data_IF_024757112951
#
_entry.id   IF_024757112951
#
_cell.length_a   1.000
_cell.length_b   1.000
_cell.length_c   1.000
_cell.angle_alpha   90.00
_cell.angle_beta   90.00
_cell.angle_gamma   90.00
#
_symmetry.space_group_name_H-M   'P 1'
#
loop_
_entity.id
_entity.type
_entity.pdbx_description
1 polymer ?
#
# COMPACT_ATOMS: atom_id res chain seq x y z
N UNK A 1 -11.94 -26.64 8.39
CA UNK A 1 -11.57 -26.06 6.94
C UNK A 1 -9.89 -26.26 6.60
N UNK A 2 -9.64 -27.26 6.07
CA UNK A 2 -8.36 -28.26 6.50
C UNK A 2 -7.00 -26.52 6.02
N UNK A 3 -6.01 -27.10 6.73
CA UNK A 3 -4.89 -26.59 6.57
C UNK A 3 -4.16 -26.65 4.93
N UNK A 4 -4.29 -27.40 4.52
CA UNK A 4 -4.71 -27.92 3.07
C UNK A 4 -4.28 -26.63 2.36
N UNK A 5 -5.76 -25.68 2.43
CA UNK A 5 -5.40 -24.63 1.69
C UNK A 5 -4.59 -23.12 1.32
N UNK A 6 -4.05 -23.15 2.57
CA UNK A 6 -2.86 -22.29 3.33
C UNK A 6 -1.57 -22.66 2.57
N UNK A 7 -1.23 -23.97 2.73
CA UNK A 7 -0.01 -24.37 1.88
C UNK A 7 -0.21 -24.39 0.41
N UNK A 8 -1.11 -24.64 -0.39
CA UNK A 8 -1.51 -24.33 -1.85
C UNK A 8 -1.25 -22.64 -2.38
N UNK A 9 -1.47 -22.02 -0.97
CA UNK A 9 -1.53 -20.10 -1.26
C UNK A 9 0.32 -19.69 -1.84
N UNK A 10 0.38 -20.53 -1.05
CA UNK A 10 2.30 -19.94 -0.52
C UNK A 10 3.14 -20.99 -1.91
N UNK A 11 2.62 -22.30 -2.61
CA UNK A 11 3.48 -22.75 -3.34
C UNK A 11 2.69 -22.51 -5.02
N UNK A 12 2.20 -21.29 -5.30
CA UNK A 12 1.74 -21.03 -7.21
C UNK A 12 2.53 -19.76 -7.31
N UNK A 13 2.88 -19.33 -6.52
CA UNK A 13 4.02 -17.71 -6.58
C UNK A 13 5.38 -18.03 -7.17
N UNK A 14 5.69 -19.37 -6.94
CA UNK A 14 7.41 -19.57 -7.28
C UNK A 14 7.54 -20.19 -8.56
N UNK A 15 7.80 -19.93 -9.63
CA UNK A 15 8.06 -20.62 -10.80
C UNK A 15 7.89 -19.22 -11.99
N UNK A 16 9.31 -18.71 -11.89
CA UNK A 16 9.79 -18.04 -12.60
C UNK A 16 11.53 -18.23 -12.47
N UNK A 17 11.69 -19.28 -13.14
CA UNK A 17 13.58 -19.39 -13.40
C UNK A 17 14.29 -18.23 -13.61
N UNK A 18 15.57 -17.67 -13.62
CA UNK A 18 16.50 -17.26 -13.80
C UNK A 18 17.91 -17.30 -13.01
N UNK A 19 18.99 -17.87 -13.99
CA UNK A 19 19.69 -18.29 -13.09
C UNK A 19 20.67 -17.61 -11.81
N UNK A 20 21.23 -17.67 -11.26
CA UNK A 20 21.81 -17.15 -10.01
C UNK A 20 22.98 -16.40 -10.68
N UNK A 21 23.27 -15.44 -9.90
CA UNK A 21 24.59 -14.30 -9.49
C UNK A 21 25.62 -14.94 -8.71
N UNK A 22 26.68 -14.78 -8.71
CA UNK A 22 27.70 -15.48 -7.61
C UNK A 22 27.37 -14.89 -6.24
N UNK A 23 27.35 -15.87 -5.29
CA UNK A 23 27.24 -15.78 -3.79
C UNK A 23 28.42 -15.46 -3.49
N UNK A 24 29.73 -14.91 -3.93
CA UNK A 24 30.92 -15.42 -3.34
C UNK A 24 31.08 -14.39 -2.33
N UNK A 25 31.11 -12.86 -1.74
CA UNK A 25 31.19 -12.18 -0.81
C UNK A 25 30.06 -12.21 0.20
N UNK A 26 30.16 -12.99 1.26
CA UNK A 26 29.54 -13.70 2.20
C UNK A 26 30.96 -12.58 3.53
N UNK A 27 31.01 -11.58 4.06
CA UNK A 27 31.31 -11.28 4.71
C UNK A 27 30.91 -12.12 6.61
N UNK A 28 31.55 -12.84 6.54
CA UNK A 28 31.50 -13.54 8.02
C UNK A 28 32.38 -12.47 8.66
N UNK A 29 31.88 -11.93 9.86
CA UNK A 29 32.33 -11.52 10.90
C UNK A 29 32.49 -12.32 12.42
N UNK A 30 33.73 -12.73 12.82
CA UNK A 30 33.64 -13.09 14.30
C UNK A 30 34.02 -12.27 15.57
N UNK A 31 33.87 -12.65 17.01
CA UNK A 31 33.25 -11.93 17.67
C UNK A 31 35.37 -10.99 17.70
N UNK A 32 36.26 -11.32 17.66
CA UNK A 32 37.28 -10.97 17.98
C UNK A 32 37.82 -9.65 16.90
N UNK A 33 36.48 -9.20 16.38
CA UNK A 33 36.76 -7.99 15.69
C UNK A 33 36.01 -6.59 16.35
N UNK A 34 35.68 -7.16 17.57
CA UNK A 34 34.73 -6.32 18.08
C UNK A 34 35.41 -5.38 19.52
N UNK A 35 35.51 -4.17 19.56
CA UNK A 35 36.20 -3.30 20.31
C UNK A 35 35.14 -2.20 20.80
N UNK A 36 34.07 -2.07 20.34
CA UNK A 36 32.86 -1.47 21.03
C UNK A 36 31.29 -2.15 20.39
N UNK A 37 30.31 -1.52 21.15
CA UNK A 37 28.86 -1.93 20.83
C UNK A 37 28.27 -1.56 19.24
N UNK A 38 29.36 -0.98 18.44
CA UNK A 38 29.12 -0.84 16.97
C UNK A 38 29.86 -1.46 16.07
N UNK A 39 29.30 -1.88 15.17
CA UNK A 39 29.52 -2.59 13.98
C UNK A 39 29.49 -2.19 12.72
N UNK A 40 30.55 -1.76 11.75
CA UNK A 40 30.84 -1.18 10.60
C UNK A 40 30.69 -1.98 9.36
N UNK A 41 29.81 -1.89 8.78
CA UNK A 41 29.52 -3.32 7.73
C UNK A 41 29.23 -2.46 6.57
N UNK A 42 30.60 -2.91 5.57
CA UNK A 42 30.37 -2.52 4.02
C UNK A 42 29.28 -2.75 2.90
N UNK A 43 28.74 -2.33 2.89
CA UNK A 43 27.33 -3.20 2.02
C UNK A 43 27.93 -3.21 0.23
N UNK A 44 27.45 -4.13 -0.37
CA UNK A 44 27.49 -3.83 -1.54
C UNK A 44 26.50 -3.15 -2.07
N UNK A 45 26.66 -1.76 -3.29
CA UNK A 45 25.70 -0.95 -3.84
C UNK A 45 24.46 -1.56 -4.39
N UNK A 46 24.34 -2.55 -4.27
CA UNK A 46 23.33 -2.85 -5.40
C UNK A 46 22.09 -3.56 -4.73
N UNK A 47 22.44 -4.22 -3.59
CA UNK A 47 20.81 -4.17 -2.50
C UNK A 47 20.14 -3.63 -1.45
N UNK A 48 18.62 -3.07 -1.47
CA UNK A 48 18.28 -2.66 -0.66
C UNK A 48 17.51 -3.56 0.94
N UNK A 49 17.93 -4.52 0.80
CA UNK A 49 17.35 -5.78 1.55
C UNK A 49 18.80 -6.08 2.40
N UNK A 50 18.96 -6.68 3.50
CA UNK A 50 19.78 -7.33 3.64
C UNK A 50 19.73 -8.15 5.17
N UNK A 51 20.01 -9.55 5.01
CA UNK A 51 19.67 -10.77 6.20
C UNK A 51 21.20 -10.48 7.16
N UNK A 52 20.49 -10.04 8.60
CA UNK A 52 21.21 -10.61 9.46
C UNK A 52 21.28 -11.84 10.02
N UNK A 53 22.39 -12.48 9.94
CA UNK A 53 22.37 -13.93 10.91
C UNK A 53 23.26 -13.97 11.72
N UNK A 54 22.46 -14.09 13.05
CA UNK A 54 23.23 -14.06 14.42
C UNK A 54 23.06 -15.33 15.33
N UNK A 55 24.31 -16.01 15.37
CA UNK A 55 24.32 -17.17 16.68
C UNK A 55 24.53 -16.99 17.97
N UNK A 56 24.04 -16.98 19.11
CA UNK A 56 23.94 -16.10 20.13
C UNK A 56 23.06 -16.88 21.53
N UNK A 57 23.47 -16.81 22.84
CA UNK A 57 22.83 -16.76 23.76
C UNK A 57 22.76 -15.64 24.52
N UNK A 58 21.11 -14.85 25.24
CA UNK A 58 20.71 -13.92 25.12
C UNK A 58 20.23 -14.57 26.62
N UNK A 59 20.12 -13.34 27.86
CA UNK A 59 19.44 -13.46 29.36
C UNK A 59 17.69 -12.91 28.68
N UNK A 60 18.29 -12.00 28.09
CA UNK A 60 16.92 -10.82 27.63
C UNK A 60 16.75 -11.33 26.27
N UNK A 61 15.84 -10.08 25.80
CA UNK A 61 15.32 -9.86 24.42
C UNK A 61 16.50 -8.51 24.33
N UNK A 62 17.32 -8.92 22.69
CA UNK A 62 18.13 -7.70 22.44
C UNK A 62 18.05 -7.09 21.40
N UNK A 63 18.57 -6.04 20.23
CA UNK A 63 18.22 -5.50 19.16
C UNK A 63 19.57 -5.06 18.47
N UNK A 64 19.63 -5.13 17.49
CA UNK A 64 20.83 -4.14 16.66
C UNK A 64 19.49 -3.15 16.23
N UNK A 65 19.95 -1.79 15.82
CA UNK A 65 20.08 -0.87 15.30
C UNK A 65 21.31 -0.60 13.95
N UNK A 66 20.72 -0.81 13.32
CA UNK A 66 20.90 -0.37 11.82
C UNK A 66 20.66 1.09 11.50
N UNK A 67 21.79 1.88 11.05
CA UNK A 67 21.59 3.10 10.37
C UNK A 67 22.58 3.20 9.59
N UNK A 68 23.13 4.31 8.56
CA UNK A 68 23.82 4.62 7.68
C UNK A 68 24.89 5.13 8.70
N UNK A 69 26.08 4.79 8.24
CA UNK A 69 27.39 5.76 8.80
C UNK A 69 27.37 7.14 9.06
N UNK A 70 26.97 7.68 7.90
CA UNK A 70 27.06 9.25 7.79
C UNK A 70 26.09 9.67 8.22
N UNK A 71 24.53 9.09 8.70
CA UNK A 71 23.66 9.94 9.08
C UNK A 71 22.97 9.53 10.52
N UNK A 72 22.93 10.62 11.67
CA UNK A 72 22.67 9.87 12.74
C UNK A 72 21.06 9.79 13.30
N UNK A 73 20.25 10.17 11.97
CA UNK A 73 18.48 10.19 12.22
C UNK A 73 17.82 9.91 11.15
N UNK A 74 18.39 9.25 9.56
CA UNK A 74 17.31 8.62 8.91
C UNK A 74 17.78 7.32 8.60
N UNK A 75 16.80 6.57 8.67
CA UNK A 75 16.78 5.00 7.76
C UNK A 75 17.41 3.91 9.37
N UNK A 76 16.78 4.28 10.45
CA UNK A 76 17.19 3.94 11.74
C UNK A 76 16.05 2.33 11.19
N UNK A 77 16.84 1.35 11.78
CA UNK A 77 16.22 -0.29 11.12
C UNK A 77 15.99 -0.79 12.78
N UNK A 78 15.48 -1.16 13.31
CA UNK A 78 15.43 -2.05 14.72
C UNK A 78 15.27 -3.33 14.38
N UNK A 79 16.45 -4.47 14.39
CA UNK A 79 16.14 -5.88 14.83
C UNK A 79 16.41 -6.09 15.83
N UNK A 80 15.11 -7.26 16.22
CA UNK A 80 15.35 -7.92 17.79
C UNK A 80 15.34 -9.24 17.45
N UNK A 81 15.68 -9.84 18.49
CA UNK A 81 16.16 -11.26 18.88
C UNK A 81 15.50 -11.85 20.35
N UNK A 82 15.05 -12.67 20.07
CA UNK A 82 14.34 -13.18 21.51
C UNK A 82 15.40 -13.40 22.81
N UNK A 83 14.84 -13.49 23.79
CA UNK A 83 16.02 -14.29 24.76
C UNK A 83 16.28 -15.74 24.42
N UNK A 84 17.48 -16.33 24.69
CA UNK A 84 18.15 -17.93 24.61
C UNK A 84 18.74 -18.46 25.70
N UNK A 85 18.26 -19.23 26.66
CA UNK A 85 19.46 -19.27 27.33
C UNK A 85 20.67 -20.82 26.26
N UNK A 86 19.74 -21.40 25.67
CA UNK A 86 20.62 -22.14 24.58
C UNK A 86 21.62 -21.61 23.38
N UNK A 87 22.61 -22.01 22.77
CA UNK A 87 23.03 -21.59 21.76
C UNK A 87 21.99 -21.91 20.75
N UNK A 88 21.64 -20.32 20.06
CA UNK A 88 20.42 -20.34 19.02
C UNK A 88 21.04 -19.17 18.06
N UNK A 89 20.89 -20.01 16.30
CA UNK A 89 21.01 -19.48 15.91
C UNK A 89 19.85 -18.71 14.87
N UNK A 90 19.52 -17.34 14.45
CA UNK A 90 18.51 -16.74 13.94
C UNK A 90 18.67 -15.56 12.84
N UNK A 91 17.92 -15.73 11.90
CA UNK A 91 18.11 -14.33 10.76
C UNK A 91 16.78 -13.65 10.78
N UNK A 92 17.07 -12.36 10.74
CA UNK A 92 15.88 -11.39 10.10
C UNK A 92 16.56 -10.77 9.06
N UNK A 93 15.51 -10.11 8.40
CA UNK A 93 16.05 -9.16 6.96
C UNK A 93 15.90 -7.94 7.41
N UNK A 94 16.46 -6.92 6.76
CA UNK A 94 15.82 -5.62 7.23
C UNK A 94 16.22 -4.44 6.00
N UNK A 95 15.98 -3.65 6.16
CA UNK A 95 15.98 -2.44 4.77
C UNK A 95 17.26 -1.54 5.40
N UNK A 96 18.08 -1.15 4.39
CA UNK A 96 18.84 0.16 4.46
C UNK A 96 18.25 1.25 3.34
N UNK A 97 17.99 2.36 4.31
CA UNK A 97 16.77 3.58 3.43
C UNK A 97 17.61 4.25 2.76
N UNK A 98 18.69 4.02 1.68
CA UNK A 98 19.05 4.60 0.52
C UNK A 98 20.41 3.60 0.05
N UNK A 99 19.87 3.82 -1.23
CA UNK A 99 21.11 3.26 -1.91
C UNK A 99 22.31 3.52 -2.34
N UNK A 100 22.28 4.78 -1.75
CA UNK A 100 23.63 5.63 -1.99
C UNK A 100 24.58 5.42 -0.81
N UNK A 101 24.06 4.61 0.16
CA UNK A 101 25.32 4.73 1.70
C UNK A 101 26.29 3.03 0.58
N UNK A 102 27.44 3.62 1.34
CA UNK A 102 28.23 1.98 1.15
C UNK A 102 28.48 1.60 2.31
N UNK A 103 28.42 2.05 3.34
CA UNK A 103 28.23 0.96 4.90
C UNK A 103 27.25 1.63 6.15
N UNK A 104 27.29 0.69 6.84
CA UNK A 104 25.96 0.69 7.57
C UNK A 104 27.15 0.39 8.74
N UNK A 105 26.18 0.80 9.95
CA UNK A 105 26.37 0.79 11.23
C UNK A 105 25.82 0.04 11.71
N UNK A 106 25.87 -1.27 12.50
CA UNK A 106 25.19 -1.97 13.26
C UNK A 106 25.33 -1.56 14.85
N UNK A 107 24.34 -1.22 15.56
CA UNK A 107 24.66 -0.55 17.06
C UNK A 107 24.24 -1.83 18.07
N UNK A 108 24.87 -2.61 18.84
CA UNK A 108 24.33 -3.31 19.49
C UNK A 108 23.68 -2.70 20.89
N UNK A 109 22.12 -2.96 21.05
CA UNK A 109 21.72 -2.63 21.89
C UNK A 109 21.89 -3.52 23.05
N UNK A 110 22.29 -3.24 24.21
CA UNK A 110 22.13 -4.19 25.59
C UNK A 110 22.88 -5.31 25.71
N UNK A 111 24.58 -4.85 25.27
CA UNK A 111 25.11 -6.14 24.62
C UNK A 111 25.53 -6.94 25.96
N UNK A 112 25.55 -6.55 27.28
CA UNK A 112 25.44 -7.13 28.56
C UNK A 112 24.08 -8.22 28.77
N UNK A 113 22.91 -8.13 28.26
CA UNK A 113 22.16 -9.40 28.17
C UNK A 113 22.24 -9.95 27.19
N UNK A 114 23.44 -10.31 26.37
CA UNK A 114 23.48 -10.97 25.17
C UNK A 114 24.69 -11.69 25.17
N UNK A 115 25.33 -12.98 24.47
CA UNK A 115 26.98 -13.56 23.90
C UNK A 115 26.57 -13.89 23.02
N UNK A 116 27.11 -12.92 21.83
CA UNK A 116 27.10 -13.62 20.11
C UNK A 116 28.29 -14.02 19.76
N UNK A 117 28.22 -15.37 19.48
CA UNK A 117 29.43 -16.13 18.45
C UNK A 117 29.74 -16.14 17.70
N UNK A 118 28.42 -15.39 16.39
CA UNK A 118 28.94 -15.30 15.24
C UNK A 118 27.64 -14.23 14.65
N UNK A 119 28.06 -13.33 14.01
CA UNK A 119 26.65 -12.33 13.30
C UNK A 119 27.69 -12.49 11.90
N UNK A 120 27.13 -12.28 10.63
CA UNK A 120 26.94 -12.10 9.02
C UNK A 120 25.65 -11.10 9.01
N UNK A 121 26.18 -10.07 7.96
CA UNK A 121 25.33 -9.88 7.21
C UNK A 121 25.56 -9.79 5.74
N UNK A 122 24.21 -10.23 4.82
CA UNK A 122 24.05 -10.45 3.78
C UNK A 122 23.19 -9.92 2.79
N UNK A 123 23.66 -9.26 1.81
CA UNK A 123 22.33 -8.83 0.80
C UNK A 123 21.21 -9.97 0.34
N UNK A 124 20.43 -9.64 0.34
CA UNK A 124 19.31 -10.33 -0.11
C UNK A 124 18.97 -9.84 -1.76
N UNK A 125 18.68 -10.70 -2.75
CA UNK A 125 18.38 -10.34 -4.04
C UNK A 125 17.10 -9.67 -4.28
N UNK A 126 17.26 -8.53 -5.03
CA UNK A 126 16.05 -7.73 -4.97
C UNK A 126 14.81 -8.48 -5.36
N UNK A 127 15.51 -9.41 -6.65
CA UNK A 127 14.49 -10.23 -7.73
C UNK A 127 13.60 -11.44 -6.30
N UNK A 128 14.54 -11.86 -5.12
CA UNK A 128 13.50 -12.67 -4.39
C UNK A 128 12.72 -11.90 -3.40
N UNK A 129 13.24 -10.71 -2.89
CA UNK A 129 12.24 -10.16 -1.85
C UNK A 129 11.39 -8.61 -2.19
N UNK A 130 10.03 -8.77 -2.36
CA UNK A 130 9.70 -7.86 -2.08
C UNK A 130 9.03 -7.76 -1.01
N UNK A 131 9.51 -6.74 -0.22
CA UNK A 131 8.97 -6.75 1.40
C UNK A 131 7.21 -6.34 1.97
N UNK A 132 6.75 -5.26 0.64
CA UNK A 132 5.60 -5.39 0.97
C UNK A 132 4.54 -6.46 0.43
N UNK A 133 5.15 -7.52 0.24
CA UNK A 133 4.45 -8.70 0.17
C UNK A 133 4.64 -9.88 1.34
N UNK A 134 5.46 -9.68 2.22
CA UNK A 134 5.39 -10.13 2.98
C UNK A 134 4.91 -9.72 4.34
N UNK A 135 3.91 -10.51 4.91
CA UNK A 135 3.31 -10.06 6.04
C UNK A 135 4.43 -9.67 7.30
N UNK A 136 4.08 -8.57 7.90
CA UNK A 136 4.92 -8.81 8.63
C UNK A 136 4.18 -7.83 10.38
N UNK A 137 4.27 -8.04 11.16
CA UNK A 137 3.35 -7.74 12.81
C UNK A 137 3.64 -6.39 12.85
N UNK A 138 2.63 -5.53 12.94
CA UNK A 138 2.06 -4.11 12.88
C UNK A 138 3.62 -3.85 14.22
N UNK A 139 3.80 -2.50 14.06
CA UNK A 139 4.45 -2.08 15.92
C UNK A 139 3.86 -2.49 16.61
N UNK A 140 4.46 -2.74 18.15
CA UNK A 140 3.51 -3.12 19.83
C UNK A 140 3.03 -1.74 19.79
N UNK A 141 2.87 -0.40 19.24
CA UNK A 141 2.00 0.63 19.60
C UNK A 141 0.95 0.43 19.33
N UNK A 142 0.59 -0.05 18.04
CA UNK A 142 -0.36 -0.72 17.49
C UNK A 142 -1.83 -1.94 17.07
N UNK A 143 -0.84 -2.45 19.30
CA UNK A 143 -1.85 -3.87 18.82
C UNK A 143 -2.67 -3.73 19.46
N UNK A 144 -3.13 -2.32 20.25
CA UNK A 144 -4.45 -2.28 20.78
C UNK A 144 -5.24 -1.84 19.85
N UNK A 145 -5.02 -1.01 18.79
CA UNK A 145 -6.02 -0.26 17.97
C UNK A 145 -6.19 -1.72 16.83
N UNK A 146 -5.52 -2.72 16.60
CA UNK A 146 -6.09 -3.69 16.34
C UNK A 146 -6.70 -4.93 17.14
N UNK A 147 -6.44 -4.92 18.16
CA UNK A 147 -7.51 -5.79 19.26
C UNK A 147 -8.91 -4.81 19.08
N UNK A 148 -8.80 -3.81 19.17
CA UNK A 148 -10.47 -2.86 19.12
C UNK A 148 -10.48 -3.11 17.74
N UNK A 149 -10.23 -2.71 16.57
CA UNK A 149 -10.72 -3.07 15.36
C UNK A 149 -11.38 -4.65 15.22
N UNK A 150 -10.40 -5.51 16.01
CA UNK A 150 -11.46 -7.17 15.74
C UNK A 150 -12.50 -7.31 16.51
N UNK A 151 -12.40 -6.56 17.82
CA UNK A 151 -13.96 -6.44 18.61
C UNK A 151 -14.70 -5.34 17.89
N UNK A 152 -14.40 -4.64 17.51
CA UNK A 152 -15.63 -3.27 16.65
C UNK A 152 -16.45 -4.55 15.31
N UNK A 153 -15.48 -5.15 14.78
CA UNK A 153 -15.91 -6.14 13.59
C UNK A 153 -16.71 -7.22 14.17
N UNK A 154 -16.10 -8.02 14.80
CA UNK A 154 -17.01 -8.59 15.15
C UNK A 154 -18.40 -8.76 16.00
N UNK A 155 -18.35 -7.02 16.61
CA UNK A 155 -19.92 -6.77 17.42
C UNK A 155 -20.65 -6.20 15.87
N UNK A 156 -20.07 -6.21 14.87
CA UNK A 156 -20.75 -5.27 13.25
C UNK A 156 -21.91 -6.69 13.00
N UNK A 157 -23.03 -6.21 12.32
CA UNK A 157 -23.94 -6.52 11.74
C UNK A 157 -23.49 -7.73 10.67
N UNK A 158 -23.92 -9.10 9.44
CA UNK A 158 -23.30 -9.24 9.07
C UNK A 158 -23.29 -8.44 8.16
N UNK A 159 -22.28 -8.89 6.94
CA UNK A 159 -21.70 -8.19 5.81
C UNK A 159 -21.79 -6.55 6.02
N UNK A 160 -20.88 -6.42 7.27
CA UNK A 160 -20.59 -4.49 7.27
C UNK A 160 -19.58 -4.50 6.28
N UNK A 161 -19.51 -2.41 5.92
CA UNK A 161 -18.26 -2.15 5.28
C UNK A 161 -17.03 -2.03 5.98
N UNK A 162 -16.05 -3.03 5.61
CA UNK A 162 -14.73 -2.40 6.53
C UNK A 162 -14.20 -1.49 5.47
N UNK A 163 -13.17 -0.54 6.11
CA UNK A 163 -12.58 0.43 5.53
C UNK A 163 -10.97 0.28 5.87
N UNK A 164 -9.88 -0.48 5.55
CA UNK A 164 -8.67 -0.60 5.37
C UNK A 164 -7.74 0.33 5.44
N UNK A 165 -7.09 0.78 6.16
CA UNK A 165 -5.66 1.51 5.80
C UNK A 165 -4.92 2.09 7.08
N UNK A 166 -4.17 3.36 6.50
CA UNK A 166 -3.32 3.95 7.76
C UNK A 166 -3.86 5.07 8.29
N UNK A 167 -3.04 5.73 8.56
CA UNK A 167 -3.32 7.17 9.50
C UNK A 167 -4.25 7.96 8.89
N UNK A 168 -4.43 8.06 7.59
CA UNK A 168 -5.43 8.33 6.89
C UNK A 168 -6.94 8.37 6.91
N UNK A 169 -7.33 6.75 7.18
CA UNK A 169 -8.06 5.67 7.53
C UNK A 169 -8.28 6.32 9.33
N UNK A 170 -7.46 5.94 9.70
CA UNK A 170 -7.43 5.84 11.26
C UNK A 170 -7.82 7.26 11.79
N UNK A 171 -7.21 8.31 11.43
CA UNK A 171 -7.97 9.72 11.83
C UNK A 171 -9.28 10.25 11.18
N UNK A 172 -9.58 9.43 10.76
CA UNK A 172 -11.21 9.42 10.60
C UNK A 172 -11.81 9.37 10.93
N UNK A 173 -12.38 10.16 12.20
CA UNK A 173 -12.81 9.53 13.50
C UNK A 173 -13.70 10.78 14.34
N UNK A 174 -14.56 10.47 15.15
CA UNK A 174 -15.33 11.55 15.77
C UNK A 174 -16.10 12.06 14.37
N UNK A 175 -16.29 13.11 14.90
CA UNK A 175 -17.26 14.26 13.77
C UNK A 175 -16.89 14.10 12.45
N UNK A 176 -15.24 14.09 11.86
CA UNK A 176 -15.06 13.64 10.94
C UNK A 176 -15.11 12.05 9.88
N UNK A 177 -16.00 11.52 10.63
CA UNK A 177 -16.66 10.07 10.82
C UNK A 177 -17.89 10.15 10.80
N UNK A 178 -18.73 11.11 11.49
CA UNK A 178 -20.18 10.75 11.45
C UNK A 178 -20.96 10.35 10.18
N UNK A 179 -20.53 11.33 9.22
CA UNK A 179 -21.10 11.03 8.39
C UNK A 179 -21.24 9.53 7.78
N UNK A 180 -19.89 8.49 7.84
CA UNK A 180 -20.24 7.40 7.39
C UNK A 180 -20.72 6.81 8.45
N UNK A 181 -20.76 6.76 9.52
CA UNK A 181 -21.34 6.45 10.74
C UNK A 181 -22.57 6.22 10.67
N UNK A 182 -23.63 7.30 10.43
CA UNK A 182 -24.85 7.17 10.24
C UNK A 182 -25.52 6.67 9.11
N UNK A 183 -24.61 7.23 8.07
CA UNK A 183 -25.24 6.22 6.58
C UNK A 183 -24.88 5.30 6.29
N UNK A 184 -24.18 4.51 6.80
CA UNK A 184 -23.57 2.83 6.80
C UNK A 184 -23.18 1.81 7.68
N UNK A 185 -23.54 0.55 7.52
CA UNK A 185 -22.84 0.00 8.51
C UNK A 185 -21.58 -0.49 8.40
N UNK A 186 -20.69 0.38 9.12
CA UNK A 186 -19.00 0.43 8.92
C UNK A 186 -18.12 0.11 9.95
N UNK A 187 -17.28 0.05 9.74
CA UNK A 187 -16.15 -0.26 10.62
C UNK A 187 -14.57 0.03 10.27
N UNK A 188 -13.96 1.20 10.60
CA UNK A 188 -12.96 1.64 9.94
C UNK A 188 -11.44 1.23 11.10
N UNK A 189 -11.15 -0.03 10.05
CA UNK A 189 -9.96 -0.43 10.44
C UNK A 189 -8.89 0.48 10.04
N UNK A 190 -8.38 1.73 9.93
CA UNK A 190 -7.87 2.14 9.81
C UNK A 190 -6.36 2.01 11.14
N UNK A 191 -4.99 2.07 11.13
CA UNK A 191 -3.83 1.88 12.24
C UNK A 191 -2.78 2.79 11.46
N UNK A 192 -2.52 4.12 12.51
CA UNK A 192 -1.47 4.63 12.21
C UNK A 192 -0.09 3.79 12.20
N UNK A 193 0.74 4.41 10.77
CA UNK A 193 1.63 3.99 10.39
C UNK A 193 1.52 2.48 9.60
N UNK A 194 0.68 1.94 9.43
CA UNK A 194 0.70 0.72 8.60
C UNK A 194 1.42 1.00 7.52
N UNK A 195 2.18 0.14 6.52
CA UNK A 195 2.31 -0.40 5.82
C UNK A 195 1.59 -1.24 5.06
N UNK A 196 2.28 -1.71 3.91
CA UNK A 196 0.91 -2.76 3.27
C UNK A 196 1.32 -4.22 3.53
N UNK A 197 2.91 -4.74 4.16
CA UNK A 197 2.76 -5.61 4.99
C UNK A 197 2.04 -5.63 5.94
N UNK A 198 2.21 -4.66 7.04
CA UNK A 198 1.11 -4.69 8.15
C UNK A 198 -0.15 -4.72 8.04
N UNK A 199 -0.97 -4.17 7.37
CA UNK A 199 -1.73 -4.50 6.80
C UNK A 199 -2.44 -5.91 6.59
N UNK A 200 -1.44 -6.91 5.05
CA UNK A 200 -1.24 -7.77 5.21
C UNK A 200 -1.46 -8.75 6.25
N UNK A 201 -0.81 -8.68 7.14
CA UNK A 201 -0.44 -9.42 8.28
C UNK A 201 -1.61 -9.29 9.60
N UNK A 202 -2.25 -8.28 9.16
CA UNK A 202 -3.42 -7.93 9.76
C UNK A 202 -4.82 -8.88 9.32
N UNK A 203 -4.73 -8.20 7.96
CA UNK A 203 -5.87 -9.60 7.49
C UNK A 203 -6.21 -11.12 7.37
N UNK A 204 -4.71 -11.48 7.28
CA UNK A 204 -4.23 -12.84 7.87
C UNK A 204 -4.84 -12.84 9.45
N UNK A 205 -4.14 -12.54 10.39
CA UNK A 205 -4.95 -12.29 11.72
C UNK A 205 -6.33 -12.08 11.98
N UNK A 206 -6.73 -11.70 11.07
CA UNK A 206 -8.35 -11.43 11.24
C UNK A 206 -9.07 -12.25 10.24
N UNK A 207 -8.64 -13.56 9.50
CA UNK A 207 -8.71 -14.08 8.10
C UNK A 207 -10.53 -15.19 8.75
N UNK A 208 -10.58 -15.72 9.78
CA UNK A 208 -11.84 -16.13 10.54
C UNK A 208 -13.12 -15.30 10.37
N UNK A 209 -12.80 -14.32 11.02
CA UNK A 209 -14.38 -13.10 11.16
C UNK A 209 -14.55 -12.61 10.01
N UNK A 210 -13.20 -12.88 8.99
CA UNK A 210 -13.68 -12.10 7.82
C UNK A 210 -14.45 -12.96 6.87
N UNK A 211 -13.58 -14.04 7.03
CA UNK A 211 -14.40 -15.43 6.26
C UNK A 211 -15.96 -15.76 6.76
N UNK A 212 -16.47 -15.63 8.18
CA UNK A 212 -17.21 -15.88 8.46
C UNK A 212 -18.82 -14.61 8.42
N UNK A 213 -18.10 -13.28 8.71
CA UNK A 213 -18.93 -11.94 7.71
C UNK A 213 -19.31 -11.67 6.60
N UNK A 214 -18.17 -11.98 5.84
CA UNK A 214 -18.31 -11.61 4.13
C UNK A 214 -18.42 -10.09 4.66
N UNK A 215 -17.28 -9.13 4.57
CA UNK A 215 -17.72 -7.63 4.41
C UNK A 215 -18.74 -7.29 3.11
N UNK A 216 -19.88 -6.54 2.73
CA UNK A 216 -19.90 -5.86 1.80
C UNK A 216 -19.31 -5.55 0.75
N UNK A 217 -18.46 -4.23 1.22
CA UNK A 217 -17.73 -3.76 0.53
C UNK A 217 -16.18 -3.63 1.64
N UNK A 218 -15.30 -3.68 1.32
CA UNK A 218 -13.73 -3.38 1.81
C UNK A 218 -13.27 -2.34 0.50
N UNK A 219 -12.74 -1.21 1.34
CA UNK A 219 -11.81 0.13 0.98
C UNK A 219 -10.63 -0.56 1.26
N UNK A 220 -9.59 0.04 0.36
CA UNK A 220 -7.76 0.42 0.57
C UNK A 220 -7.41 1.39 0.49
N UNK A 221 -6.99 2.12 1.51
CA UNK A 221 -6.04 3.34 1.34
C UNK A 221 -4.94 3.27 2.00
N UNK A 222 -4.04 2.34 1.83
CA UNK A 222 -2.65 2.29 2.30
C UNK A 222 -1.37 2.31 1.29
N UNK A 223 -0.30 2.57 2.03
CA UNK A 223 0.73 2.18 0.91
C UNK A 223 1.74 3.78 0.91
N UNK A 224 1.08 4.83 1.61
CA UNK A 224 1.88 5.93 2.06
C UNK A 224 2.73 6.10 3.08
N UNK A 225 3.02 5.20 3.40
CA UNK A 225 4.13 4.94 4.76
C UNK A 225 5.00 3.89 4.23
N UNK A 226 5.08 3.12 2.67
CA UNK A 226 5.92 2.31 2.08
C UNK A 226 6.74 3.74 1.63
N UNK A 227 6.41 4.53 1.57
CA UNK A 227 7.10 5.60 0.35
C UNK A 227 8.12 6.62 1.38
N UNK A 228 7.83 6.64 2.92
CA UNK A 228 8.62 6.95 4.27
C UNK A 228 9.55 5.98 4.28
N UNK A 229 9.85 4.87 4.30
CA UNK A 229 10.58 3.65 4.17
C UNK A 229 11.52 3.86 2.84
N UNK A 230 11.17 4.52 1.75
CA UNK A 230 11.60 4.03 0.68
C UNK A 230 11.58 2.94 -0.26
N UNK A 231 10.35 2.59 0.01
CA UNK A 231 10.22 1.10 -0.64
C UNK A 231 9.91 1.25 -2.33
N UNK A 232 9.99 0.85 -3.13
CA UNK A 232 10.08 0.98 -4.55
C UNK A 232 8.75 0.97 -5.11
N UNK A 233 8.41 1.59 -5.86
CA UNK A 233 6.61 1.61 -6.38
C UNK A 233 6.47 0.26 -6.87
N UNK A 234 7.57 -0.06 -7.46
CA UNK A 234 6.70 -1.40 -7.98
C UNK A 234 6.70 -2.75 -7.08
N UNK A 235 7.75 -2.36 -6.01
CA UNK A 235 7.11 -3.29 -4.68
C UNK A 235 6.07 -2.91 -3.91
N UNK A 236 5.76 -1.89 -3.88
CA UNK A 236 4.69 -0.96 -3.69
C UNK A 236 3.39 -2.38 -4.16
N UNK A 237 3.21 -1.31 -5.45
CA UNK A 237 2.16 -1.88 -6.33
C UNK A 237 2.11 -3.78 -6.27
N UNK A 238 3.50 -4.10 -6.34
CA UNK A 238 3.37 -5.85 -5.83
C UNK A 238 2.69 -6.29 -4.51
N UNK A 239 2.90 -5.61 -3.50
CA UNK A 239 2.38 -5.68 -2.03
C UNK A 239 1.20 -5.33 -2.15
N UNK A 240 0.55 -4.59 -2.74
CA UNK A 240 -1.18 -4.02 -2.60
C UNK A 240 -1.88 -5.30 -3.51
N UNK A 241 -1.16 -5.95 -4.80
CA UNK A 241 -1.94 -6.98 -5.43
C UNK A 241 -2.01 -7.87 -4.79
N UNK A 242 -0.70 -8.53 -3.99
CA UNK A 242 -0.34 -9.78 -3.25
C UNK A 242 -1.70 -9.31 -1.56
N UNK A 243 -1.80 -8.19 -1.26
CA UNK A 243 -2.67 -8.02 -0.05
C UNK A 243 -4.37 -7.93 -0.82
N UNK A 244 -4.60 -7.73 -2.17
CA UNK A 244 -6.04 -8.00 -2.68
C UNK A 244 -6.26 -9.54 -2.89
N UNK A 245 -5.03 -9.61 -3.58
CA UNK A 245 -5.37 -11.35 -3.98
C UNK A 245 -5.53 -12.00 -2.70
N UNK A 246 -4.95 -11.78 -1.12
CA UNK A 246 -4.65 -12.39 -0.28
C UNK A 246 -6.98 -12.12 0.82
N UNK A 247 -6.55 -10.98 0.35
CA UNK A 247 -8.06 -10.71 1.01
C UNK A 247 -9.68 -11.18 -0.08
N UNK A 248 -9.39 -11.62 -1.31
CA UNK A 248 -10.43 -11.75 -2.15
C UNK A 248 -10.55 -13.50 -1.38
N UNK A 249 -8.77 -14.16 -1.26
CA UNK A 249 -9.13 -15.55 -0.92
C UNK A 249 -9.77 -15.76 0.03
N UNK A 250 -10.17 -14.61 1.36
CA UNK A 250 -10.59 -14.71 2.08
C UNK A 250 -12.10 -14.45 2.14
N UNK A 251 -12.24 -13.56 1.55
CA UNK A 251 -13.57 -12.75 1.38
C UNK A 251 -14.38 -13.00 -0.09
N UNK A 252 -14.42 -14.20 -0.84
CA UNK A 252 -14.51 -13.96 -2.24
C UNK A 252 -16.16 -13.58 -3.00
N UNK A 253 -16.94 -13.15 -1.92
CA UNK A 253 -18.33 -12.38 -2.19
C UNK A 253 -17.69 -10.76 -2.31
N UNK A 254 -16.81 -9.92 -1.56
CA UNK A 254 -16.94 -8.98 -1.54
C UNK A 254 -16.38 -7.93 -2.54
N UNK A 255 -17.03 -6.62 -2.78
CA UNK A 255 -16.48 -5.68 -3.25
C UNK A 255 -15.47 -4.82 -3.04
N UNK A 256 -14.36 -4.98 -3.50
CA UNK A 256 -13.15 -4.44 -3.00
C UNK A 256 -13.06 -3.03 -4.05
N UNK A 257 -12.72 -1.70 -3.17
CA UNK A 257 -12.41 -0.47 -3.76
C UNK A 257 -10.91 -0.55 -3.36
N UNK A 258 -9.77 -0.08 -3.92
CA UNK A 258 -8.53 0.20 -4.31
C UNK A 258 -8.33 2.12 -4.55
N UNK A 259 -8.64 2.87 -3.00
CA UNK A 259 -7.66 4.00 -3.50
C UNK A 259 -6.06 3.94 -3.93
N UNK A 260 -6.11 4.90 -4.97
CA UNK A 260 -4.71 5.79 -5.10
C UNK A 260 -4.11 6.36 -3.97
N UNK A 261 -2.88 6.39 -3.76
CA UNK A 261 -2.49 6.91 -2.69
C UNK A 261 -2.48 8.23 -3.37
N UNK A 262 -2.93 9.36 -1.74
CA UNK A 262 -3.19 10.65 -2.43
C UNK A 262 -1.39 11.61 -2.13
N UNK A 263 -1.73 12.32 -2.97
CA UNK A 263 -0.42 13.30 -3.00
C UNK A 263 0.02 13.56 -1.65
N UNK A 264 1.10 14.20 -1.09
CA UNK A 264 1.21 14.26 -0.14
C UNK A 264 2.71 15.18 -0.16
N UNK A 265 3.12 15.85 0.49
CA UNK A 265 4.33 16.31 0.69
C UNK A 265 5.17 16.30 1.99
N UNK A 266 6.57 16.03 1.91
CA UNK A 266 7.04 16.50 3.25
C UNK A 266 7.35 18.14 3.43
N UNK A 267 7.42 18.49 4.80
CA UNK A 267 7.88 19.79 5.70
C UNK A 267 9.27 20.03 4.90
N UNK A 268 9.95 19.36 4.34
CA UNK A 268 11.05 19.16 3.93
C UNK A 268 11.41 18.93 2.44
N UNK A 269 10.72 17.72 1.98
CA UNK A 269 10.37 17.54 0.48
C UNK A 269 9.51 17.91 -0.29
N UNK A 270 8.76 19.38 -0.65
CA UNK A 270 8.02 19.94 -1.38
C UNK A 270 7.75 18.45 -2.78
N UNK A 271 8.59 17.54 -3.41
CA UNK A 271 8.83 16.74 -4.71
C UNK A 271 8.52 15.53 -4.56
N UNK A 272 7.54 15.21 -3.59
CA UNK A 272 7.35 13.85 -3.23
C UNK A 272 6.18 13.73 -3.87
N UNK A 273 5.31 14.49 -4.63
CA UNK A 273 4.59 14.16 -5.93
C UNK A 273 5.37 13.50 -7.09
N UNK A 274 5.95 13.69 -7.38
CA UNK A 274 6.29 12.54 -8.54
C UNK A 274 6.50 11.03 -8.15
N UNK A 275 6.75 10.75 -6.71
CA UNK A 275 6.30 9.28 -6.39
C UNK A 275 4.77 8.59 -6.73
N UNK A 276 3.81 9.51 -6.66
CA UNK A 276 2.35 9.46 -6.49
C UNK A 276 1.96 8.76 -8.14
N UNK A 277 2.92 9.86 -8.85
CA UNK A 277 2.58 9.94 -10.54
C UNK A 277 3.54 8.70 -11.13
N UNK A 278 4.42 7.90 -10.35
CA UNK A 278 5.01 6.89 -10.85
C UNK A 278 4.15 5.26 -10.20
N UNK A 279 4.01 5.29 -8.81
CA UNK A 279 3.30 4.16 -8.12
C UNK A 279 1.76 4.26 -8.30
N UNK A 280 1.21 5.40 -8.27
CA UNK A 280 -0.29 4.93 -8.66
C UNK A 280 -1.08 4.60 -9.69
N UNK A 281 -0.41 4.33 -10.69
CA UNK A 281 -0.24 3.68 -12.45
C UNK A 281 0.48 2.13 -11.88
N UNK A 282 1.02 1.78 -11.57
CA UNK A 282 1.40 0.98 -11.07
C UNK A 282 0.28 0.15 -9.98
N UNK A 283 0.03 0.20 -8.82
CA UNK A 283 -0.95 0.07 -8.35
C UNK A 283 -2.05 -0.06 -9.62
N UNK A 284 -2.61 0.89 -9.97
CA UNK A 284 -3.72 0.29 -11.00
C UNK A 284 -3.40 -1.09 -11.86
N UNK A 285 -2.16 -0.84 -12.91
CA UNK A 285 -1.98 -2.08 -13.89
C UNK A 285 -2.17 -3.19 -12.88
N UNK A 286 -1.70 -3.14 -11.78
CA UNK A 286 -1.70 -4.47 -10.54
C UNK A 286 -3.19 -5.03 -10.43
N UNK A 287 -3.98 -4.23 -10.20
CA UNK A 287 -5.36 -4.29 -9.80
C UNK A 287 -6.19 -4.92 -11.46
N UNK A 288 -5.40 -4.17 -12.62
CA UNK A 288 -6.06 -4.64 -13.59
C UNK A 288 -5.52 -6.19 -14.31
N UNK A 289 -4.36 -6.34 -13.75
CA UNK A 289 -3.94 -7.89 -13.91
C UNK A 289 -4.74 -8.58 -12.75
N UNK A 290 -5.47 -8.35 -11.59
CA UNK A 290 -6.25 -9.62 -10.98
C UNK A 290 -7.17 -9.62 -11.58
N UNK A 291 -8.19 -8.12 -12.39
CA UNK A 291 -9.04 -8.31 -12.60
C UNK A 291 -9.19 -8.79 -13.96
N UNK A 292 -7.94 -9.51 -14.81
CA UNK A 292 -8.11 -9.62 -16.20
C UNK A 292 -8.05 -11.93 -15.68
N UNK A 293 -7.97 -12.11 -14.24
CA UNK A 293 -7.87 -13.34 -13.94
C UNK A 293 -9.14 -13.87 -13.24
N UNK A 294 -10.06 -13.44 -13.92
CA UNK A 294 -11.25 -13.15 -13.22
C UNK A 294 -12.40 -12.88 -12.07
N UNK A 295 -10.72 -11.85 -11.25
CA UNK A 295 -11.39 -11.09 -10.20
C UNK A 295 -12.35 -10.17 -10.83
N UNK A 296 -13.99 -10.73 -10.30
CA UNK A 296 -14.98 -9.72 -10.07
C UNK A 296 -14.81 -8.47 -8.90
N UNK A 297 -15.71 -7.87 -9.36
CA UNK A 297 -16.29 -6.76 -7.81
C UNK A 297 -14.71 -6.06 -7.34
N UNK A 298 -13.65 -5.92 -8.60
CA UNK A 298 -12.16 -5.33 -7.77
C UNK A 298 -12.20 -3.68 -8.33
N UNK A 299 -12.53 -2.39 -7.91
CA UNK A 299 -12.58 -1.18 -8.38
C UNK A 299 -11.17 -0.63 -8.19
N UNK A 300 -10.49 0.18 -8.95
CA UNK A 300 -9.40 1.37 -8.62
C UNK A 300 -10.30 2.49 -8.93
N UNK A 301 -9.74 3.60 -7.60
CA UNK A 301 -10.36 5.07 -7.63
C UNK A 301 -9.27 6.37 -7.54
N UNK A 302 -9.26 6.93 -8.09
CA UNK A 302 -7.96 7.95 -8.35
C UNK A 302 -8.97 9.58 -7.95
N UNK A 303 -8.43 10.15 -6.58
CA UNK A 303 -8.40 11.40 -5.81
C UNK A 303 -8.00 12.18 -5.89
N UNK A 304 -6.41 11.44 -6.45
CA UNK A 304 -5.66 13.05 -6.00
C UNK A 304 -5.64 14.55 -6.78
N UNK A 305 -6.53 14.46 -8.31
CA UNK A 305 -7.04 15.86 -8.73
C UNK A 305 -7.56 16.53 -8.01
N UNK A 306 -8.17 16.12 -6.48
CA UNK A 306 -9.39 16.95 -5.94
C UNK A 306 -8.55 17.07 -4.28
N UNK A 307 -7.28 16.67 -4.70
CA UNK A 307 -6.25 17.22 -3.43
C UNK A 307 -4.83 18.22 -4.12
N UNK A 308 -5.02 18.21 -5.29
CA UNK A 308 -3.56 19.22 -6.20
C UNK A 308 -3.89 19.17 -7.35
N UNK A 309 -3.65 20.62 -7.61
CA UNK A 309 -3.90 21.46 -8.71
C UNK A 309 -2.40 21.56 -9.12
N UNK A 310 -1.87 21.39 -10.40
CA UNK A 310 -0.98 21.46 -10.93
C UNK A 310 0.89 20.71 -11.06
N UNK A 311 -0.15 19.56 -9.95
CA UNK A 311 1.20 19.26 -9.14
C UNK A 311 1.07 20.22 -7.71
N UNK A 312 0.65 21.05 -7.27
CA UNK A 312 0.64 22.02 -6.03
C UNK A 312 -0.30 21.39 -5.24
N UNK A 313 -0.46 20.78 -4.28
CA UNK A 313 -1.02 20.18 -3.57
C UNK A 313 -1.45 21.28 -2.85
N UNK A 314 -3.32 21.09 -2.52
CA UNK A 314 -4.65 22.28 -2.22
C UNK A 314 -4.14 22.45 -0.78
N UNK A 315 -3.22 23.11 -0.15
CA UNK A 315 -2.42 23.24 1.54
C UNK A 315 -4.01 23.37 2.37
N UNK A 316 -5.55 24.08 2.03
CA UNK A 316 -6.74 23.85 2.91
C UNK A 316 -7.20 21.66 3.10
N UNK A 317 -6.75 20.77 2.44
CA UNK A 317 -7.16 20.27 2.57
C UNK A 317 -6.10 19.33 3.41
N UNK A 318 -4.86 20.00 3.67
CA UNK A 318 -3.80 19.22 4.93
C UNK A 318 -3.86 19.98 6.08
N UNK A 319 -3.11 19.18 6.98
CA UNK A 319 -2.62 19.62 8.15
C UNK A 319 -1.37 19.83 7.67
N UNK A 320 -0.58 21.03 8.69
CA UNK A 320 0.71 21.14 8.49
C UNK A 320 1.80 20.48 8.02
N UNK A 321 1.88 19.23 8.14
CA UNK A 321 2.84 18.55 8.03
C UNK A 321 2.38 17.85 6.30
N UNK A 322 1.64 18.28 5.74
CA UNK A 322 1.33 17.91 4.50
C UNK A 322 1.29 16.66 3.98
N UNK A 323 0.67 15.77 4.99
CA UNK A 323 0.41 14.10 4.78
C UNK A 323 -0.63 13.67 5.08
N UNK A 324 -1.46 14.38 6.47
CA UNK A 324 -2.51 13.92 7.19
C UNK A 324 -3.52 15.48 6.98
N UNK A 325 -5.34 14.54 6.26
CA UNK A 325 -5.85 15.54 5.98
C UNK A 325 -6.21 16.30 6.86
N UNK A 326 -6.56 18.00 7.02
CA UNK A 326 -7.39 18.66 7.44
C UNK A 326 -8.95 18.44 7.94
N UNK A 327 -9.34 18.58 8.75
CA UNK A 327 -11.10 18.81 8.88
C UNK A 327 -12.06 19.17 7.65
N UNK A 328 -11.41 20.04 6.96
CA UNK A 328 -11.68 20.08 5.39
C UNK A 328 -11.20 19.30 4.38
N UNK A 329 -10.46 18.68 4.34
CA UNK A 329 -10.22 17.60 3.42
C UNK A 329 -10.92 16.21 3.60
N UNK A 330 -11.28 16.11 4.79
CA UNK A 330 -12.33 14.61 5.23
C UNK A 330 -13.42 15.00 5.05
N UNK A 331 -14.11 16.21 5.10
CA UNK A 331 -15.06 16.86 4.64
C UNK A 331 -15.78 17.02 3.86
N UNK A 332 -14.89 17.46 2.65
CA UNK A 332 -14.82 18.06 1.44
C UNK A 332 -14.72 17.23 -0.01
N UNK A 333 -13.78 16.08 0.50
CA UNK A 333 -13.24 15.56 -0.16
C UNK A 333 -13.10 13.82 -0.14
N UNK A 334 -12.62 13.46 1.07
CA UNK A 334 -12.47 12.16 1.67
C UNK A 334 -13.46 11.35 1.98
N UNK A 335 -14.78 11.97 2.66
CA UNK A 335 -16.04 11.88 2.77
C UNK A 335 -17.26 11.51 1.77
N UNK A 336 -16.88 12.54 1.28
CA UNK A 336 -18.09 12.17 0.19
C UNK A 336 -17.59 11.26 -1.34
N UNK A 337 -16.01 11.13 -1.66
CA UNK A 337 -15.29 10.31 -2.39
C UNK A 337 -15.90 9.37 -2.44
N UNK A 338 -15.34 8.48 -0.77
CA UNK A 338 -15.17 7.04 -0.26
C UNK A 338 -16.93 6.61 0.23
N UNK A 339 -17.82 7.61 0.52
CA UNK A 339 -18.90 7.07 0.17
C UNK A 339 -19.65 7.29 -0.59
N UNK A 340 -19.27 7.88 -1.83
CA UNK A 340 -19.63 7.83 -3.24
C UNK A 340 -19.17 6.58 -3.86
N UNK A 341 -18.11 6.33 -3.94
CA UNK A 341 -18.00 5.12 -4.56
C UNK A 341 -18.21 3.60 -3.79
N UNK A 342 -18.67 3.73 -2.36
CA UNK A 342 -19.26 2.54 -1.19
C UNK A 342 -20.91 2.79 -2.41
N UNK A 343 -21.54 3.51 -2.67
CA UNK A 343 -22.65 3.88 -3.03
C UNK A 343 -23.06 3.13 -4.69
N UNK A 344 -22.13 3.81 -5.26
CA UNK A 344 -21.60 3.23 -6.45
C UNK A 344 -21.57 1.83 -6.76
N UNK A 345 -20.56 1.17 -6.16
CA UNK A 345 -20.67 -0.26 -6.01
C UNK A 345 -21.70 -1.30 -5.68
N UNK A 346 -22.39 -0.74 -4.63
CA UNK A 346 -23.42 -1.00 -4.11
C UNK A 346 -24.72 -0.90 -5.19
N UNK A 347 -24.67 -0.20 -6.13
CA UNK A 347 -26.06 0.20 -6.93
C UNK A 347 -26.62 -0.73 -7.42
N UNK A 348 -27.69 -0.89 -7.40
CA UNK A 348 -28.53 -2.19 -8.48
C UNK A 348 -28.89 -1.73 -9.75
N UNK A 349 -28.78 -0.77 -10.10
CA UNK A 349 -28.89 0.18 -10.89
C UNK A 349 -27.84 0.45 -11.70
N UNK A 350 -26.76 0.30 -11.61
CA UNK A 350 -25.28 0.50 -12.33
C UNK A 350 -25.10 -0.37 -13.75
N UNK A 351 -24.79 0.14 -14.63
CA UNK A 351 -24.62 -0.75 -15.60
C UNK A 351 -23.49 -1.99 -15.68
N UNK A 352 -23.62 -3.01 -16.26
CA UNK A 352 -22.49 -3.93 -15.68
C UNK A 352 -21.21 -3.68 -15.92
N UNK A 353 -21.69 -3.02 -17.12
CA UNK A 353 -20.14 -2.50 -18.34
C UNK A 353 -19.64 -1.29 -18.18
N UNK A 354 -20.39 -0.74 -17.09
CA UNK A 354 -19.93 0.99 -17.05
C UNK A 354 -18.61 1.23 -16.37
N UNK A 355 -18.36 0.44 -15.43
CA UNK A 355 -16.80 0.49 -14.94
C UNK A 355 -15.78 0.09 -15.99
N UNK A 356 -16.40 -1.15 -16.80
CA UNK A 356 -15.13 -1.44 -17.45
C UNK A 356 -15.09 -0.21 -18.99
N UNK A 357 -16.14 0.24 -19.41
CA UNK A 357 -16.21 0.90 -20.22
C UNK A 357 -14.84 2.34 -19.59
N UNK A 358 -15.51 3.00 -18.55
CA UNK A 358 -14.67 4.23 -17.87
C UNK A 358 -13.19 3.79 -17.75
N UNK A 359 -12.73 2.72 -17.17
CA UNK A 359 -11.47 2.40 -17.04
C UNK A 359 -10.55 2.34 -18.19
N UNK A 360 -11.51 1.93 -19.46
CA UNK A 360 -10.90 1.82 -20.55
C UNK A 360 -10.54 2.96 -21.39
N UNK A 361 -11.69 4.12 -21.06
CA UNK A 361 -11.64 5.08 -21.92
C UNK A 361 -9.80 5.85 -21.12
N UNK A 362 -10.13 6.06 -19.48
CA UNK A 362 -8.83 6.83 -18.63
C UNK A 362 -7.66 5.88 -19.09
N UNK A 363 -7.81 4.42 -19.49
CA UNK A 363 -6.30 3.95 -20.38
C UNK A 363 -6.17 4.54 -20.97
N UNK A 364 -7.23 4.52 -22.70
CA UNK A 364 -7.02 5.38 -23.82
C UNK A 364 -6.69 6.82 -23.70
N UNK A 365 -7.29 7.84 -22.74
CA UNK A 365 -6.37 8.82 -22.51
C UNK A 365 -5.12 9.16 -21.85
N UNK A 366 -4.94 8.09 -21.11
CA UNK A 366 -3.23 8.00 -20.13
C UNK A 366 -2.29 7.80 -21.22
N UNK A 367 -1.99 6.47 -22.30
CA UNK A 367 -2.00 6.15 -23.25
C UNK A 367 -1.53 6.93 -24.31
N UNK A 368 -2.74 7.68 -24.34
CA UNK A 368 -2.55 8.93 -25.95
C UNK A 368 -1.97 10.15 -24.92
N UNK A 369 -2.14 10.60 -23.67
CA UNK A 369 -1.10 11.28 -23.38
C UNK A 369 0.41 11.07 -23.66
N UNK A 370 0.58 9.72 -22.68
CA UNK A 370 2.12 9.54 -23.07
C UNK A 370 2.68 9.49 -24.44
N UNK A 371 1.68 8.93 -25.25
CA UNK A 371 2.38 9.02 -26.20
C UNK A 371 2.44 10.39 -27.21
N UNK A 372 1.67 11.11 -26.90
CA UNK A 372 1.81 13.12 -27.61
C UNK A 372 2.69 13.61 -26.57
N UNK A 373 3.08 13.45 -25.57
CA UNK A 373 4.15 13.74 -24.84
C UNK A 373 5.48 13.09 -25.14
N UNK A 374 5.69 11.68 -25.79
CA UNK A 374 6.99 11.41 -26.10
C UNK A 374 7.00 11.98 -27.47
N UNK A 375 6.16 12.47 -28.65
CA UNK A 375 6.11 12.38 -29.80
C UNK A 375 6.48 14.33 -30.15
N UNK A 376 6.05 14.93 -28.56
CA UNK A 376 6.20 16.47 -28.57
C UNK A 376 4.91 17.48 -28.87
N UNK A 377 3.91 16.32 -29.10
CA UNK A 377 2.39 16.96 -29.57
C UNK A 377 1.71 17.67 -28.47
N UNK A 378 2.06 18.84 -27.99
CA UNK A 378 2.06 19.62 -27.21
C UNK A 378 0.35 19.91 -26.80
N UNK A 379 -0.40 20.01 -28.12
CA UNK A 379 -2.15 20.66 -27.85
C UNK A 379 -2.64 19.18 -27.59
N UNK A 380 -2.69 18.23 -27.98
CA UNK A 380 -3.37 16.77 -27.51
C UNK A 380 -2.87 16.22 -26.51
N UNK A 381 -1.67 16.48 -26.45
CA UNK A 381 -1.11 16.19 -24.55
C UNK A 381 -1.63 16.76 -23.92
N UNK A 382 -1.75 18.21 -23.63
CA UNK A 382 -3.28 18.84 -22.71
C UNK A 382 -4.18 18.33 -22.86
N UNK A 383 -5.16 18.33 -23.96
CA UNK A 383 -6.20 18.21 -24.40
C UNK A 383 -6.54 16.65 -23.05
N UNK A 384 -5.44 15.52 -23.59
CA UNK A 384 -5.90 14.45 -22.43
C UNK A 384 -5.48 15.07 -21.01
N UNK A 385 -4.49 15.77 -21.06
CA UNK A 385 -3.88 16.03 -19.42
C UNK A 385 -5.66 16.38 -18.52
N UNK A 386 -6.42 17.13 -19.55
CA UNK A 386 -7.97 18.16 -19.72
C UNK A 386 -8.57 17.01 -18.63
N UNK A 387 -8.48 16.17 -19.66
CA UNK A 387 -10.19 14.48 -19.46
C UNK A 387 -9.45 14.31 -17.95
N UNK A 388 -8.25 13.57 -18.50
CA UNK A 388 -7.58 13.23 -16.82
C UNK A 388 -7.82 14.02 -15.72
N UNK A 389 -7.98 15.05 -16.03
CA UNK A 389 -8.26 15.98 -15.02
C UNK A 389 -9.56 16.35 -14.72
N UNK A 390 -10.45 15.71 -15.20
CA UNK A 390 -11.83 15.65 -15.13
C UNK A 390 -12.82 14.64 -14.49
N UNK A 391 -12.11 13.33 -14.17
CA UNK A 391 -12.50 12.25 -13.87
C UNK A 391 -12.64 12.39 -12.82
N UNK A 392 -11.69 13.04 -11.55
CA UNK A 392 -12.46 13.28 -10.34
C UNK A 392 -13.32 13.65 -10.05
N UNK A 393 -13.68 15.24 -10.74
CA UNK A 393 -14.64 15.85 -10.19
C UNK A 393 -16.05 15.05 -10.89
N UNK A 394 -16.11 14.47 -12.27
CA UNK A 394 -17.18 13.74 -12.51
C UNK A 394 -17.63 12.71 -11.90
N UNK A 395 -16.70 11.86 -10.74
CA UNK A 395 -17.23 10.89 -9.70
C UNK A 395 -17.60 11.26 -9.06
N UNK A 396 -17.20 13.20 -8.83
CA UNK A 396 -17.82 13.78 -7.44
C UNK A 396 -19.60 14.43 -7.62
N UNK A 397 -19.66 14.40 -9.13
CA UNK A 397 -21.39 14.88 -9.72
C UNK A 397 -21.91 13.38 -9.48
N UNK A 398 -21.63 12.41 -10.19
CA UNK A 398 -21.95 11.18 -10.07
C UNK A 398 -22.63 10.71 -8.82
N UNK A 399 -21.57 10.91 -7.48
CA UNK A 399 -21.79 10.65 -6.35
C UNK A 399 -22.89 11.40 -5.43
N UNK A 400 -22.89 12.72 -6.06
CA UNK A 400 -24.10 13.71 -5.24
C UNK A 400 -25.14 13.12 -5.86
N UNK A 401 -25.38 12.76 -7.14
CA UNK A 401 -26.78 12.30 -8.03
C UNK A 401 -27.22 10.73 -7.43
N UNK A 402 -25.79 10.10 -7.24
CA UNK A 402 -26.69 9.10 -6.69
C UNK A 402 -26.74 9.19 -5.13
N UNK A 403 -26.69 9.99 -4.11
CA UNK A 403 -26.93 10.41 -2.90
C UNK A 403 -28.05 10.81 -3.16
N UNK A 404 -28.61 11.72 -3.58
CA UNK A 404 -29.96 12.38 -3.89
C UNK A 404 -31.38 11.20 -4.98
N UNK A 405 -30.43 10.40 -5.46
CA UNK A 405 -31.44 9.46 -6.31
C UNK A 405 -30.49 8.20 -6.59
N UNK A 406 -31.60 7.26 -5.51
CA UNK A 406 -31.00 5.83 -5.37
C UNK A 406 -31.26 5.49 -7.04
N UNK A 407 -32.37 5.90 -7.48
CA UNK A 407 -32.55 5.10 -9.36
C UNK A 407 -31.78 5.70 -10.56
N UNK A 408 -30.94 7.05 -10.00
CA UNK A 408 -30.19 7.21 -11.21
C UNK A 408 -29.29 6.04 -12.03
N UNK A 409 -29.08 6.29 -12.72
CA UNK A 409 -28.33 5.67 -13.58
C UNK A 409 -27.00 7.21 -14.24
N UNK A 410 -26.02 6.02 -13.96
CA UNK A 410 -24.82 6.82 -14.55
C UNK A 410 -24.36 6.88 -15.87
N UNK A 411 -24.31 8.33 -16.10
CA UNK A 411 -24.17 7.79 -17.73
C UNK A 411 -22.63 8.48 -18.12
N UNK A 412 -22.33 7.60 -19.21
CA UNK A 412 -20.82 7.90 -19.64
C UNK A 412 -20.92 9.49 -20.35
N UNK A 413 -19.45 10.11 -19.96
CA UNK A 413 -19.51 11.36 -20.78
C UNK A 413 -19.41 11.30 -21.92
N UNK A 414 -20.03 12.57 -22.21
CA UNK A 414 -20.38 12.53 -23.99
C UNK A 414 -19.39 12.59 -24.66
N UNK A 415 -18.04 13.42 -24.08
CA UNK A 415 -16.63 13.28 -24.96
C UNK A 415 -15.98 11.79 -25.01
N UNK A 416 -16.16 10.47 -24.01
CA UNK A 416 -16.11 9.57 -24.52
C UNK A 416 -16.51 8.93 -25.27
N UNK A 417 -17.98 9.05 -25.43
CA UNK A 417 -18.79 8.14 -26.79
C UNK A 417 -18.07 8.84 -27.67
N UNK A 418 -18.04 10.34 -28.29
CA UNK A 418 -17.34 11.08 -29.25
C UNK A 418 -15.97 10.43 -30.00
N UNK A 419 -15.23 10.56 -28.94
CA UNK A 419 -13.92 10.24 -29.30
C UNK A 419 -13.98 8.37 -29.51
N UNK A 420 -14.75 7.50 -29.32
CA UNK A 420 -14.26 6.58 -28.95
C UNK A 420 -15.34 5.70 -30.02
N UNK A 421 -16.30 7.27 -31.15
CA UNK A 421 -16.76 6.61 -32.31
C UNK A 421 -15.63 6.89 -33.41
N UNK A 422 -15.11 8.25 -33.17
CA UNK A 422 -14.39 9.01 -33.90
C UNK A 422 -12.63 8.07 -34.40
N UNK A 423 -12.54 7.17 -33.26
CA UNK A 423 -11.21 6.57 -32.93
C UNK A 423 -11.52 5.14 -33.68
N UNK A 424 -12.31 4.81 -33.71
CA UNK A 424 -12.76 3.44 -33.87
C UNK A 424 -12.36 2.51 -33.05
N UNK A 425 -12.61 2.85 -31.76
CA UNK A 425 -12.49 1.91 -31.01
C UNK A 425 -13.41 0.54 -30.60
N UNK A 426 -12.92 -0.53 -30.21
CA UNK A 426 -13.48 -1.88 -30.27
C UNK A 426 -15.11 -1.61 -29.95
N UNK A 427 -15.88 -2.24 -30.40
CA UNK A 427 -17.23 -1.85 -29.94
C UNK A 427 -18.03 -2.20 -28.49
N UNK A 428 -17.22 -2.45 -27.79
CA UNK A 428 -17.51 -2.80 -26.25
C UNK A 428 -17.10 -1.60 -25.35
N UNK A 429 -16.15 -0.87 -26.11
CA UNK A 429 -15.94 0.34 -25.41
C UNK A 429 -16.86 1.61 -25.38
N UNK A 430 -17.84 1.58 -26.82
CA UNK A 430 -18.03 2.07 -27.61
C UNK A 430 -19.46 2.55 -26.59
#
# INVERSE_FOLDING_TARGET
MNIKILSAIAASVFLVGCAAPDCRNQKIFTLNDFKSNEYKVVLPKNASTYRISVEYTAKKKFSFTAKPSHNAFIGLSRISFPASETLRKESRDFKVVSPDYSDLMLILNNPEDCDIKTLSVEPVPAEKYAPSTVAADPLRKNNRRHIQIKKDYEKAPSSPIILFGDSLTDNWRGKRFDYMAKNFTVVNAGICGDKVEHLLWRILDMHQILAEKQPEVATFLIGTNNFSYQYKPEDIALGVKNLIATFRAICPNTKIIVFAIPPRGFVTRPDMLPFTDVTNPLIENAIDELKASNERDVYYFDFGDLLADKRMMRKEFYEHDKLHFSDKGYAEVLTPFISGTIRLVTSKNLPADYFRKMTAWERYLKKRYTTCKNNLALEEMLACETHLKSLAPHWMNIFKKISEDDKYIPEMPAEYLRQARQEGLPEFLR
#
